data_IF_559210781621
#
_entry.id   IF_559210781621
#
_cell.length_a   1.000
_cell.length_b   1.000
_cell.length_c   1.000
_cell.angle_alpha   90.00
_cell.angle_beta   90.00
_cell.angle_gamma   90.00
#
_symmetry.space_group_name_H-M   'P 1'
#
loop_
_entity.id
_entity.type
_entity.pdbx_description
1 polymer ?
#
# COMPACT_ATOMS: atom_id res chain seq x y z
N UNK A 1 7.14 1.95 5.36
CA UNK A 1 7.24 2.03 3.79
C UNK A 1 7.11 0.96 2.84
N UNK A 2 7.41 0.13 3.44
CA UNK A 2 7.88 -1.61 2.91
C UNK A 2 6.37 -2.29 3.60
N UNK A 3 5.94 -3.26 2.71
CA UNK A 3 4.93 -4.24 2.86
C UNK A 3 5.84 -5.58 3.26
N UNK A 4 5.42 -5.82 4.81
CA UNK A 4 5.75 -6.88 5.89
C UNK A 4 5.61 -8.18 4.70
N UNK A 5 4.81 -8.43 4.14
CA UNK A 5 3.94 -9.68 3.28
C UNK A 5 4.88 -9.85 2.15
N UNK A 6 5.18 -8.84 1.04
CA UNK A 6 6.19 -8.86 -0.75
C UNK A 6 7.26 -8.20 -0.71
N UNK A 7 7.28 -7.32 0.81
CA UNK A 7 8.96 -6.72 0.56
C UNK A 7 8.40 -5.00 -0.40
N UNK A 8 7.66 -5.03 -0.77
CA UNK A 8 7.59 -4.20 -1.59
C UNK A 8 6.75 -2.63 -1.37
N UNK A 9 6.89 -1.50 -2.08
CA UNK A 9 6.67 -0.22 -1.15
C UNK A 9 4.97 -0.51 -1.35
N UNK A 10 4.53 -0.09 -0.24
CA UNK A 10 2.89 0.32 0.11
C UNK A 10 2.71 1.73 -0.68
N UNK A 11 1.75 1.53 -1.19
CA UNK A 11 1.58 2.96 -1.81
C UNK A 11 0.96 4.25 -0.81
N UNK A 12 1.00 5.19 -1.64
CA UNK A 12 0.90 6.70 -0.43
C UNK A 12 -0.68 6.83 -0.54
N UNK A 13 -0.89 6.88 0.45
CA UNK A 13 -2.18 7.09 0.99
C UNK A 13 -2.71 9.15 0.88
N UNK A 14 -1.30 9.77 1.18
CA UNK A 14 -1.57 11.25 1.11
C UNK A 14 -1.22 11.72 0.67
N UNK A 15 -0.89 13.38 0.23
CA UNK A 15 0.29 13.65 -0.55
C UNK A 15 1.76 13.61 0.46
N UNK A 16 1.45 14.03 1.43
CA UNK A 16 2.90 14.02 2.20
C UNK A 16 3.73 13.28 2.30
N UNK A 17 3.05 12.10 1.82
CA UNK A 17 3.94 10.40 1.25
C UNK A 17 4.60 10.27 0.07
N UNK A 18 4.46 11.48 -0.81
CA UNK A 18 5.43 11.54 -1.94
C UNK A 18 6.21 11.84 -2.13
N UNK A 19 7.41 11.30 -0.92
CA UNK A 19 8.67 11.90 -0.76
C UNK A 19 9.63 10.89 -2.17
N UNK A 20 10.62 12.02 -2.32
CA UNK A 20 12.45 11.59 -2.90
C UNK A 20 12.47 9.81 -2.82
N UNK A 21 12.59 9.82 -1.63
CA UNK A 21 12.70 8.69 -1.03
C UNK A 21 11.85 7.30 -1.43
N UNK A 22 10.54 7.38 -1.13
CA UNK A 22 9.59 6.74 -1.59
C UNK A 22 10.02 6.56 -2.96
N UNK A 23 10.19 7.79 -4.19
CA UNK A 23 10.23 6.88 -5.27
C UNK A 23 11.83 6.66 -5.63
N UNK A 24 12.71 6.57 -4.47
CA UNK A 24 13.65 6.17 -4.73
C UNK A 24 13.33 4.19 -4.53
N UNK A 25 12.72 4.12 -3.69
CA UNK A 25 12.46 2.58 -3.23
C UNK A 25 11.27 2.16 -3.98
N UNK A 26 10.19 2.78 -4.86
CA UNK A 26 9.45 2.35 -6.02
C UNK A 26 10.54 1.70 -7.15
N UNK A 27 11.36 2.49 -7.41
CA UNK A 27 12.09 1.76 -8.60
C UNK A 27 13.20 0.65 -8.34
N UNK A 28 13.13 0.61 -7.22
CA UNK A 28 14.15 -0.73 -6.78
C UNK A 28 13.43 -2.03 -6.35
N UNK A 29 12.16 -1.77 -5.66
CA UNK A 29 11.97 -2.80 -5.05
C UNK A 29 10.11 -2.91 -5.63
N UNK A 30 9.61 -2.06 -6.42
CA UNK A 30 8.25 -2.04 -7.04
C UNK A 30 7.11 -1.76 -6.13
N UNK A 31 6.01 -1.19 -6.15
CA UNK A 31 4.80 -1.15 -6.01
C UNK A 31 4.24 -2.72 -5.46
N UNK A 32 3.72 -2.49 -4.20
CA UNK A 32 3.10 -3.27 -3.59
C UNK A 32 1.71 -3.56 -4.31
N UNK A 33 0.85 -4.72 -4.19
CA UNK A 33 -0.76 -4.74 -4.90
C UNK A 33 -0.91 -6.27 -3.84
N UNK A 34 -0.60 -5.99 -2.79
CA UNK A 34 -1.37 -7.09 -1.83
C UNK A 34 -2.68 -6.56 -1.38
N UNK A 35 -3.63 -7.25 -1.67
CA UNK A 35 -5.39 -7.22 -1.56
C UNK A 35 -5.32 -7.03 -0.02
N UNK A 36 -5.95 -6.22 1.02
CA UNK A 36 -6.48 -6.24 1.99
C UNK A 36 -7.25 -7.44 2.14
N UNK A 37 -7.79 -8.17 3.24
CA UNK A 37 -8.84 -9.18 2.77
C UNK A 37 -9.85 -8.19 2.93
N UNK A 38 -11.11 -8.83 1.76
CA UNK A 38 -12.10 -8.21 1.82
C UNK A 38 -13.14 -8.34 2.66
N UNK A 39 -13.37 -7.39 3.59
CA UNK A 39 -14.40 -7.81 4.94
C UNK A 39 -15.77 -7.92 3.83
N UNK A 40 -16.93 -9.22 4.28
CA UNK A 40 -18.20 -9.25 3.91
C UNK A 40 -18.48 -7.85 4.02
N UNK A 41 -19.32 -7.41 2.60
CA UNK A 41 -19.69 -5.92 2.63
C UNK A 41 -21.13 -5.74 3.10
N UNK A 42 -22.05 -6.80 4.21
CA UNK A 42 -23.04 -7.09 4.72
C UNK A 42 -23.60 -6.71 6.33
N UNK A 43 -21.98 -5.92 6.63
CA UNK A 43 -22.35 -5.28 8.25
C UNK A 43 -23.14 -3.97 8.32
N UNK A 44 -23.71 -3.39 7.05
CA UNK A 44 -24.16 -2.15 6.88
C UNK A 44 -25.46 -1.94 6.74
N UNK A 45 -26.62 -3.15 7.00
CA UNK A 45 -27.82 -3.06 7.08
C UNK A 45 -28.40 -3.93 8.03
N UNK A 46 -28.74 -3.60 9.31
CA UNK A 46 -29.64 -3.48 10.20
C UNK A 46 -30.01 -2.77 11.35
#
# INVERSE_FOLDING_TARGET
>A
MLCLSCGRVRPALNRDDYTSERARLITQHGLCVCKPPQLPRDARRS
#
